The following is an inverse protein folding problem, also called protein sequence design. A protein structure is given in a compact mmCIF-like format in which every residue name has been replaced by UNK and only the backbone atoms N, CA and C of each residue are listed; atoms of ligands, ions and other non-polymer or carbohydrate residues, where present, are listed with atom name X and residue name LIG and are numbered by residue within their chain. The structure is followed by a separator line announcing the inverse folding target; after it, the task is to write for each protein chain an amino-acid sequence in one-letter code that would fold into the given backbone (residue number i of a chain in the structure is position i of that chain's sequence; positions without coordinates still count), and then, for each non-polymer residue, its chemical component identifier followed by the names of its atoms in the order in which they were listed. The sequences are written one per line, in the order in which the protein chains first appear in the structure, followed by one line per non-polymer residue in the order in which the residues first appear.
data_IF_835597542501
#
_entry.id   IF_835597542501
#
_cell.length_a   1.000
_cell.length_b   1.000
_cell.length_c   1.000
_cell.angle_alpha   90.00
_cell.angle_beta   90.00
_cell.angle_gamma   90.00
#
_symmetry.space_group_name_H-M   'P 1'
#
loop_
_entity.id
_entity.type
_entity.pdbx_description
1 polymer ?
#
# COMPACT_ATOMS: atom_id res chain seq x y z
N UNK A 1 5.14 17.60 -0.60
CA UNK A 1 5.84 16.70 -1.05
C UNK A 1 5.31 15.37 -0.59
N UNK A 2 5.33 14.35 -1.57
CA UNK A 2 4.66 12.81 -1.74
C UNK A 2 5.28 12.63 -0.40
N UNK A 3 4.14 11.80 0.94
CA UNK A 3 5.00 11.11 1.55
C UNK A 3 5.81 9.80 1.18
N UNK A 4 6.77 9.31 1.62
CA UNK A 4 7.68 8.44 1.38
C UNK A 4 6.89 7.22 2.16
N UNK A 5 6.36 6.56 1.67
CA UNK A 5 5.53 5.51 2.73
C UNK A 5 6.86 4.39 2.38
N UNK A 6 7.92 4.10 1.38
CA UNK A 6 8.56 2.87 1.19
C UNK A 6 9.59 3.25 2.39
N UNK A 7 10.34 4.59 2.24
CA UNK A 7 11.33 4.70 3.62
C UNK A 7 10.95 4.52 4.89
N UNK A 8 9.27 4.81 5.07
CA UNK A 8 9.03 4.63 6.60
C UNK A 8 8.97 3.19 6.88
N UNK A 9 8.48 2.70 6.14
CA UNK A 9 8.81 0.75 5.97
C UNK A 9 10.42 0.33 6.52
N UNK A 10 11.11 0.59 5.30
CA UNK A 10 11.99 0.55 5.63
C UNK A 10 12.92 0.98 7.10
N UNK A 11 12.18 2.17 7.70
CA UNK A 11 13.08 2.48 8.64
C UNK A 11 12.06 1.77 10.14
N UNK A 12 11.25 1.15 9.88
CA UNK A 12 10.53 -0.14 10.51
C UNK A 12 10.84 -0.88 10.78
N UNK A 13 11.60 -1.97 9.40
CA UNK A 13 12.66 -2.90 9.24
C UNK A 13 13.71 -2.81 10.14
N UNK A 14 14.30 -1.87 9.82
CA UNK A 14 15.59 -1.08 10.16
C UNK A 14 15.69 -1.24 11.86
N UNK A 15 14.43 -0.86 12.43
CA UNK A 15 14.20 -0.62 13.91
C UNK A 15 14.02 -2.07 14.13
N UNK A 16 13.39 -2.83 13.81
CA UNK A 16 13.15 -4.19 14.17
C UNK A 16 14.39 -5.04 14.29
N UNK A 17 15.23 -5.06 13.51
CA UNK A 17 16.35 -5.60 13.12
C UNK A 17 17.44 -4.94 14.37
N UNK A 18 17.42 -3.95 14.62
CA UNK A 18 18.04 -3.08 15.58
C UNK A 18 17.47 -3.94 17.20
N UNK A 19 16.17 -3.96 16.98
CA UNK A 19 15.97 -4.39 18.39
C UNK A 19 16.06 -5.70 18.71
N UNK A 20 16.25 -6.30 17.37
CA UNK A 20 16.24 -8.25 17.85
C UNK A 20 17.87 -8.38 18.28
N UNK A 21 18.89 -7.46 17.32
CA UNK A 21 20.20 -7.93 17.53
C UNK A 21 20.55 -7.12 19.15
N UNK A 22 19.99 -5.74 19.94
CA UNK A 22 20.01 -5.38 21.09
C UNK A 22 19.87 -7.03 22.26
N UNK A 23 18.68 -7.28 21.84
CA UNK A 23 17.88 -8.36 22.97
C UNK A 23 18.83 -9.26 22.51
N UNK A 24 19.21 -9.92 21.87
CA UNK A 24 20.30 -10.82 21.43
C UNK A 24 21.23 -10.55 22.44
N UNK A 25 22.19 -9.63 22.45
CA UNK A 25 23.55 -9.37 22.84
C UNK A 25 22.64 -9.06 24.31
N UNK A 26 22.08 -8.26 24.86
CA UNK A 26 21.98 -7.97 26.36
C UNK A 26 21.87 -9.61 27.09
N UNK A 27 21.27 -11.02 26.59
CA UNK A 27 21.06 -11.84 26.98
C UNK A 27 22.74 -12.79 26.74
N UNK A 28 23.72 -12.14 25.97
CA UNK A 28 25.28 -12.91 25.91
C UNK A 28 25.53 -12.17 27.00
N UNK A 29 25.61 -11.05 27.21
CA UNK A 29 26.27 -10.43 28.56
C UNK A 29 25.90 -10.65 29.77
N UNK A 30 24.88 -11.21 30.00
CA UNK A 30 24.09 -11.93 31.30
C UNK A 30 25.35 -13.19 31.27
N UNK A 31 24.97 -14.00 30.16
CA UNK A 31 25.50 -15.64 29.80
C UNK A 31 27.02 -15.94 30.26
N UNK A 32 27.79 -14.49 30.06
CA UNK A 32 29.11 -14.33 30.50
C UNK A 32 29.72 -14.19 31.91
N UNK A 33 28.89 -13.64 32.25
CA UNK A 33 29.01 -13.33 33.36
C UNK A 33 28.66 -14.32 34.62
N UNK A 34 27.42 -15.30 34.84
CA UNK A 34 26.90 -16.54 35.15
C UNK A 34 27.24 -17.86 34.64
N UNK A 35 28.26 -18.16 33.47
CA UNK A 35 28.68 -19.25 33.59
C UNK A 35 27.56 -20.44 33.11
N UNK A 36 26.57 -19.85 32.11
CA UNK A 36 25.13 -20.45 31.84
C UNK A 36 25.59 -21.52 30.51
N UNK A 37 25.28 -22.56 30.68
CA UNK A 37 25.35 -23.70 29.61
C UNK A 37 24.52 -23.55 28.31
N UNK A 38 24.52 -24.21 27.11
CA UNK A 38 24.21 -23.43 26.42
C UNK A 38 22.47 -23.97 25.88
N UNK A 39 22.03 -25.10 26.14
CA UNK A 39 20.54 -25.15 26.59
C UNK A 39 19.89 -24.49 27.59
N UNK A 40 20.60 -23.85 28.85
CA UNK A 40 19.90 -23.07 29.31
C UNK A 40 19.50 -21.18 28.84
N UNK A 41 20.79 -21.24 28.05
CA UNK A 41 20.46 -19.80 27.25
C UNK A 41 19.31 -20.07 25.72
N UNK A 42 19.60 -20.89 25.44
CA UNK A 42 18.35 -21.38 24.61
C UNK A 42 17.07 -21.17 24.90
N UNK A 43 17.01 -21.59 26.28
CA UNK A 43 15.48 -21.34 27.13
C UNK A 43 15.42 -19.90 27.51
N UNK A 44 15.75 -18.79 27.79
CA UNK A 44 15.96 -17.96 27.79
C UNK A 44 15.73 -16.74 27.01
N UNK A 45 16.20 -17.40 25.92
CA UNK A 45 16.37 -16.50 24.68
C UNK A 45 14.98 -16.90 24.00
N UNK A 46 14.04 -18.21 24.27
CA UNK A 46 12.90 -18.77 23.83
C UNK A 46 11.90 -17.93 24.69
N UNK A 47 12.14 -17.50 25.94
CA UNK A 47 11.40 -16.94 27.15
C UNK A 47 11.11 -15.31 26.43
N UNK A 48 12.46 -14.98 26.37
CA UNK A 48 12.78 -13.73 25.60
C UNK A 48 11.78 -13.03 24.75
N UNK A 49 11.63 -13.97 23.96
CA UNK A 49 10.79 -14.01 22.33
C UNK A 49 9.22 -13.26 22.92
N UNK A 50 8.49 -13.91 23.83
CA UNK A 50 7.22 -13.00 24.48
C UNK A 50 7.71 -11.68 24.36
N UNK A 51 8.83 -10.78 25.02
CA UNK A 51 8.70 -9.29 25.55
C UNK A 51 8.99 -9.16 24.43
N UNK A 52 10.02 -9.37 23.60
CA UNK A 52 10.48 -9.03 21.94
C UNK A 52 9.53 -8.92 21.19
N UNK A 53 8.70 -9.80 20.62
CA UNK A 53 7.29 -9.30 20.72
C UNK A 53 6.67 -8.40 20.94
N UNK A 54 6.33 -8.08 22.34
CA UNK A 54 5.69 -7.26 22.76
C UNK A 54 6.12 -5.99 22.19
N UNK A 55 7.47 -5.85 22.60
CA UNK A 55 8.26 -4.40 22.31
C UNK A 55 8.14 -4.16 20.49
N UNK A 56 8.08 -4.90 19.74
CA UNK A 56 8.29 -4.41 18.89
C UNK A 56 6.75 -4.54 17.89
N UNK A 57 5.74 -5.30 18.83
CA UNK A 57 4.51 -4.52 18.69
C UNK A 57 4.39 -3.16 18.92
N UNK A 58 4.42 -2.52 19.98
CA UNK A 58 4.59 -1.26 20.57
C UNK A 58 4.92 -0.67 19.51
N UNK A 59 5.93 -0.66 19.44
CA UNK A 59 7.00 0.20 18.05
C UNK A 59 6.02 0.37 17.13
N UNK A 60 5.62 -0.52 16.27
CA UNK A 60 4.71 -1.10 15.18
C UNK A 60 3.55 -0.14 15.30
N UNK A 61 3.30 -0.09 16.30
CA UNK A 61 1.50 0.37 16.39
C UNK A 61 1.74 1.63 16.42
N UNK A 62 2.87 2.40 17.18
CA UNK A 62 3.21 3.91 16.86
C UNK A 62 3.32 4.01 15.92
N UNK A 63 3.88 3.71 14.92
CA UNK A 63 4.23 3.79 13.31
C UNK A 63 3.21 3.87 13.08
N UNK A 64 2.26 2.91 13.03
CA UNK A 64 1.35 2.29 11.82
C UNK A 64 0.36 3.82 12.78
N UNK A 65 -0.28 4.00 14.01
CA UNK A 65 -0.96 5.19 13.59
C UNK A 65 -0.63 6.47 12.82
N UNK A 66 0.72 6.94 13.03
CA UNK A 66 1.21 7.97 11.96
C UNK A 66 0.83 7.53 10.40
N UNK A 67 1.13 6.17 10.40
CA UNK A 67 1.44 5.83 9.04
C UNK A 67 -0.12 6.30 8.33
N UNK A 68 -1.10 5.66 8.95
CA UNK A 68 -2.74 5.67 8.29
C UNK A 68 -3.29 6.99 8.69
N UNK A 69 -2.56 7.99 9.35
CA UNK A 69 -2.98 9.64 9.00
C UNK A 69 -2.47 10.20 7.52
N UNK A 70 -1.17 9.74 7.39
CA UNK A 70 -0.88 10.31 6.38
C UNK A 70 -0.99 9.38 4.96
N UNK A 71 -1.58 8.44 5.27
CA UNK A 71 -2.35 7.40 3.88
C UNK A 71 -4.03 8.29 3.59
N UNK A 72 -4.48 8.56 4.71
CA UNK A 72 -6.23 9.22 4.71
C UNK A 72 -5.82 10.29 3.84
N UNK A 73 -4.91 11.18 4.41
CA UNK A 73 -4.11 12.29 3.86
C UNK A 73 -3.72 12.42 2.20
N UNK A 74 -2.86 11.77 1.93
CA UNK A 74 -2.64 11.14 0.70
C UNK A 74 -3.70 11.21 -0.48
N UNK A 75 -4.33 10.43 -0.01
CA UNK A 75 -5.64 9.80 -0.49
C UNK A 75 -6.48 10.98 -0.88
N UNK A 76 -6.84 11.81 0.31
CA UNK A 76 -7.62 12.88 0.13
C UNK A 76 -7.14 14.00 -0.62
N UNK A 77 -5.93 14.59 -0.37
CA UNK A 77 -4.79 15.71 -1.46
C UNK A 77 -5.26 14.81 -2.73
N UNK A 78 -4.92 13.32 -3.09
CA UNK A 78 -5.00 13.49 -3.88
C UNK A 78 -6.07 13.45 -4.97
N UNK A 79 -7.54 13.25 -4.59
CA UNK A 79 -8.84 13.73 -4.75
C UNK A 79 -8.93 15.05 -5.19
N UNK A 80 -8.73 16.09 -4.14
CA UNK A 80 -8.54 17.08 -4.18
C UNK A 80 -7.65 17.31 -5.54
N UNK A 81 -6.70 17.30 -6.19
CA UNK A 81 -5.93 17.29 -7.14
C UNK A 81 -6.73 16.77 -8.07
N UNK A 82 -7.96 15.78 -8.42
CA UNK A 82 -8.14 15.11 -9.41
C UNK A 82 -9.54 16.40 -9.79
N UNK A 83 -10.35 16.90 -8.92
CA UNK A 83 -10.80 17.80 -8.91
C UNK A 83 -10.51 19.03 -9.35
N UNK A 84 -9.43 19.46 -8.94
CA UNK A 84 -8.66 20.55 -9.65
C UNK A 84 -7.74 20.49 -10.93
N UNK A 85 -7.94 19.94 -11.26
CA UNK A 85 -6.94 19.09 -12.75
C UNK A 85 -8.47 18.68 -13.86
N UNK A 86 -9.01 18.40 -13.35
CA UNK A 86 -10.35 18.53 -14.60
C UNK A 86 -11.02 19.79 -14.28
N UNK A 87 -11.28 20.56 -13.74
CA UNK A 87 -12.03 22.07 -13.96
C UNK A 87 -10.75 22.55 -14.69
N UNK A 88 -9.28 22.36 -14.55
CA UNK A 88 -8.85 23.04 -15.58
C UNK A 88 -8.77 22.61 -16.75
N UNK A 89 -8.86 21.57 -17.29
CA UNK A 89 -9.23 20.99 -18.39
C UNK A 89 -10.64 21.22 -19.21
N UNK A 90 -11.83 21.59 -18.04
CA UNK A 90 -12.89 21.99 -18.29
C UNK A 90 -13.09 23.22 -19.33
N UNK A 91 -12.25 24.27 -18.37
CA UNK A 91 -12.09 25.56 -18.30
C UNK A 91 -11.40 25.78 -19.68
N UNK A 92 -10.51 25.00 -20.23
CA UNK A 92 -9.73 25.22 -21.64
C UNK A 92 -10.38 24.58 -22.41
N UNK A 93 -11.31 23.92 -22.52
CA UNK A 93 -12.47 23.41 -23.39
C UNK A 93 -13.56 24.39 -23.75
N UNK A 94 -13.83 24.96 -22.63
CA UNK A 94 -14.94 25.94 -22.85
C UNK A 94 -14.47 27.85 -23.76
N UNK A 95 -12.81 27.98 -23.43
CA UNK A 95 -12.10 28.60 -23.95
C UNK A 95 -12.06 28.53 -25.60
N UNK A 96 -12.27 27.33 -25.91
CA UNK A 96 -12.14 26.61 -27.18
C UNK A 96 -13.53 26.35 -27.78
N UNK A 97 -14.74 26.75 -27.29
CA UNK A 97 -15.94 27.27 -27.69
C UNK A 97 -16.60 25.58 -27.42
N UNK A 98 -16.48 24.79 -26.23
CA UNK A 98 -17.06 23.84 -25.81
C UNK A 98 -18.57 24.14 -24.81
N UNK A 99 -19.83 23.96 -25.42
CA UNK A 99 -20.67 24.23 -24.75
C UNK A 99 -21.42 23.56 -23.53
N UNK A 100 -21.31 23.17 -22.15
CA UNK A 100 -21.55 22.75 -21.29
C UNK A 100 -23.06 22.35 -21.58
N UNK A 101 -23.65 20.99 -21.49
CA UNK A 101 -24.88 20.75 -21.77
C UNK A 101 -25.80 21.18 -20.64
N UNK A 102 -26.82 21.72 -20.97
CA UNK A 102 -27.81 22.77 -20.23
C UNK A 102 -28.72 21.65 -19.83
N UNK A 103 -28.47 21.17 -18.63
CA UNK A 103 -29.56 20.30 -18.55
C UNK A 103 -30.07 20.40 -16.82
N UNK A 104 -31.70 20.61 -17.11
CA UNK A 104 -32.10 21.41 -15.59
C UNK A 104 -32.14 20.52 -14.49
N UNK A 105 -32.15 19.22 -14.61
CA UNK A 105 -32.29 17.72 -13.17
C UNK A 105 -31.46 18.26 -13.04
N UNK A 106 -30.52 19.01 -12.76
CA UNK A 106 -29.31 18.40 -11.51
C UNK A 106 -29.57 18.87 -10.48
N UNK A 107 -30.22 19.20 -9.51
CA UNK A 107 -29.80 19.36 -8.05
C UNK A 107 -30.26 17.77 -7.22
N UNK A 108 -31.26 17.18 -7.80
CA UNK A 108 -31.74 16.14 -7.00
C UNK A 108 -30.15 14.72 -7.27
N UNK A 109 -29.95 14.91 -8.28
CA UNK A 109 -28.89 13.60 -9.20
C UNK A 109 -27.50 13.79 -8.31
N UNK A 110 -27.43 15.21 -8.35
CA UNK A 110 -26.22 15.40 -7.76
C UNK A 110 -25.61 15.03 -6.73
N UNK A 111 -26.82 15.39 -5.60
CA UNK A 111 -26.28 15.55 -4.58
C UNK A 111 -26.51 13.69 -4.11
N UNK A 112 -27.15 12.84 -4.66
CA UNK A 112 -26.82 11.53 -4.53
C UNK A 112 -25.43 10.59 -4.85
N UNK A 113 -24.85 11.31 -6.00
CA UNK A 113 -23.58 11.12 -6.43
C UNK A 113 -22.50 11.56 -5.50
N UNK A 114 -22.66 12.93 -5.26
CA UNK A 114 -21.86 13.25 -4.55
C UNK A 114 -21.78 12.37 -2.91
N UNK A 115 -22.79 12.08 -2.49
CA UNK A 115 -23.00 11.27 -1.08
C UNK A 115 -22.41 9.60 -1.75
N UNK A 116 -22.40 9.49 -2.73
CA UNK A 116 -21.85 8.20 -3.04
C UNK A 116 -20.53 8.03 -3.78
N UNK A 117 -20.08 9.12 -4.13
CA UNK A 117 -18.73 9.24 -4.39
C UNK A 117 -17.94 9.59 -2.68
N UNK A 118 -18.27 10.45 -2.02
CA UNK A 118 -17.44 10.36 -0.69
C UNK A 118 -17.74 8.96 -0.05
N UNK A 119 -18.71 8.18 -0.21
CA UNK A 119 -18.39 7.06 0.43
C UNK A 119 -17.78 5.98 -0.51
N UNK A 120 -17.49 6.16 -1.52
CA UNK A 120 -16.47 5.39 -2.67
C UNK A 120 -15.02 5.66 -2.11
N UNK A 121 -14.97 7.17 -1.84
CA UNK A 121 -13.46 7.35 -1.09
C UNK A 121 -13.15 7.20 -0.15
N UNK A 122 -14.19 7.37 0.67
CA UNK A 122 -13.99 6.56 2.32
C UNK A 122 -13.83 5.14 2.69
N UNK A 123 -14.44 4.54 1.69
CA UNK A 123 -14.27 2.77 1.41
C UNK A 123 -12.93 2.47 1.08
N UNK A 124 -12.35 3.50 -0.06
CA UNK A 124 -11.11 3.27 -0.83
C UNK A 124 -9.86 3.34 0.39
N UNK A 125 -10.18 4.61 1.68
CA UNK A 125 -8.93 4.64 2.60
C UNK A 125 -8.97 3.62 2.95
N UNK A 126 -10.29 3.47 3.91
CA UNK A 126 -10.64 2.38 4.69
C UNK A 126 -9.92 1.17 4.13
N UNK A 127 -9.79 0.59 3.03
CA UNK A 127 -9.91 -0.66 2.09
C UNK A 127 -7.79 -0.39 1.91
N UNK A 128 -7.12 0.72 1.78
CA UNK A 128 -5.83 0.61 1.61
C UNK A 128 -5.21 0.41 3.00
N UNK A 129 -5.75 1.07 4.07
CA UNK A 129 -5.35 0.87 5.79
C UNK A 129 -5.62 -0.51 6.41
N UNK A 130 -6.89 -1.03 6.10
CA UNK A 130 -6.73 -2.73 6.09
C UNK A 130 -6.09 -3.46 5.57
N UNK A 131 -5.12 -3.22 4.20
CA UNK A 131 -4.16 -3.57 3.60
C UNK A 131 -2.87 -3.19 4.46
N UNK A 132 -2.79 -2.37 4.31
CA UNK A 132 -1.34 -1.74 5.49
C UNK A 132 -1.34 -3.04 6.55
N UNK A 133 -2.64 -3.26 7.70
CA UNK A 133 -2.67 -3.51 8.87
C UNK A 133 -2.53 -5.11 8.43
N UNK A 134 -2.94 -6.09 7.51
CA UNK A 134 -2.49 -7.36 6.71
C UNK A 134 -0.70 -7.37 6.68
N UNK A 135 -0.38 -6.42 5.90
CA UNK A 135 0.93 -6.13 5.81
C UNK A 135 2.05 -5.99 7.30
N UNK A 136 1.14 -5.36 8.16
CA UNK A 136 2.15 -5.34 9.45
C UNK A 136 1.96 -6.09 10.33
N UNK A 137 0.95 -7.20 10.39
CA UNK A 137 0.77 -8.43 10.31
C UNK A 137 2.08 -8.94 9.88
N UNK A 138 1.87 -9.28 8.83
CA UNK A 138 3.00 -10.04 7.90
C UNK A 138 4.43 -9.92 8.50
N UNK A 139 4.70 -8.22 8.24
CA UNK A 139 6.19 -8.24 9.25
C UNK A 139 6.63 -8.49 10.46
N UNK A 140 5.51 -8.11 11.49
CA UNK A 140 5.46 -9.33 13.33
C UNK A 140 5.86 -10.72 12.83
N UNK A 141 5.18 -11.40 12.16
CA UNK A 141 5.37 -12.72 11.87
C UNK A 141 6.53 -13.19 11.57
N UNK A 142 6.61 -12.10 10.38
CA UNK A 142 8.36 -12.59 9.94
C UNK A 142 9.54 -11.96 10.68
N UNK A 143 9.48 -11.26 11.00
CA UNK A 143 9.95 -10.35 12.67
C UNK A 143 10.42 -11.50 13.45
N UNK A 144 9.44 -12.74 13.75
CA UNK A 144 9.46 -13.28 14.73
C UNK A 144 10.18 -14.49 13.91
N UNK A 145 9.63 -15.05 13.03
CA UNK A 145 10.72 -16.26 12.13
C UNK A 145 12.31 -15.82 11.86
N UNK A 146 12.32 -14.47 11.87
CA UNK A 146 14.29 -14.29 11.51
C UNK A 146 15.01 -13.89 13.02
N UNK A 147 13.92 -13.86 14.29
CA UNK A 147 14.27 -14.37 15.24
C UNK A 147 14.99 -15.34 15.40
N UNK A 148 14.23 -16.29 15.41
CA UNK A 148 14.20 -18.25 15.20
C UNK A 148 15.18 -18.58 14.70
N UNK A 149 15.45 -18.26 13.15
CA UNK A 149 16.81 -18.34 12.11
C UNK A 149 17.17 -18.01 12.83
N UNK A 150 17.96 -16.61 13.44
CA UNK A 150 19.40 -15.98 13.87
C UNK A 150 19.71 -16.79 15.06
N UNK A 151 18.74 -17.67 15.99
CA UNK A 151 19.07 -18.17 16.97
C UNK A 151 19.71 -19.54 16.60
N UNK A 152 19.02 -20.19 15.53
CA UNK A 152 19.33 -21.16 15.32
C UNK A 152 20.19 -21.52 13.85
N UNK A 153 20.96 -20.69 13.75
CA UNK A 153 22.06 -20.22 12.65
C UNK A 153 23.47 -20.23 13.74
N UNK A 154 23.19 -19.39 15.29
CA UNK A 154 24.10 -18.82 15.74
C UNK A 154 24.91 -20.02 16.59
N UNK A 155 23.62 -20.91 16.44
CA UNK A 155 23.98 -21.98 17.45
C UNK A 155 24.62 -23.59 16.59
N UNK A 156 24.68 -23.31 15.32
CA UNK A 156 24.80 -24.32 14.15
C UNK A 156 26.57 -23.35 14.37
N UNK A 157 26.41 -22.24 13.93
CA UNK A 157 28.48 -21.65 13.87
C UNK A 157 28.82 -21.94 15.40
N UNK A 158 27.88 -21.82 15.88
CA UNK A 158 29.15 -22.02 17.57
C UNK A 158 29.56 -23.44 17.72
N UNK A 159 28.70 -24.38 17.90
CA UNK A 159 28.39 -25.73 17.76
C UNK A 159 29.73 -26.35 16.99
N UNK A 160 30.25 -25.29 15.62
CA UNK A 160 31.13 -25.78 14.50
C UNK A 160 32.53 -25.76 14.84
N UNK A 161 32.52 -24.47 16.28
CA UNK A 161 33.86 -23.89 16.40
C UNK A 161 33.86 -23.08 15.48
N UNK A 162 33.09 -22.64 14.34
CA UNK A 162 33.25 -21.48 13.45
C UNK A 162 33.47 -19.78 13.49
N UNK A 163 33.16 -19.70 14.79
CA UNK A 163 33.07 -18.46 15.40
C UNK A 163 32.81 -17.91 16.65
N UNK A 164 32.67 -16.53 17.07
CA UNK A 164 32.09 -16.49 17.94
C UNK A 164 30.50 -16.11 18.17
N UNK A 165 30.06 -16.25 19.04
CA UNK A 165 28.25 -16.08 19.13
C UNK A 165 28.18 -14.60 18.42
N UNK A 166 29.03 -13.91 18.77
CA UNK A 166 28.99 -12.18 18.58
C UNK A 166 28.66 -12.14 16.65
N UNK A 167 29.80 -12.84 16.31
CA UNK A 167 30.17 -12.52 14.89
C UNK A 167 29.34 -13.65 14.52
N UNK A 168 28.31 -14.56 14.80
CA UNK A 168 27.24 -15.22 14.17
C UNK A 168 26.24 -14.59 14.53
N UNK A 169 25.72 -13.46 15.30
CA UNK A 169 24.54 -12.64 15.54
C UNK A 169 24.64 -11.70 14.19
N UNK A 170 26.03 -11.27 14.19
CA UNK A 170 26.55 -10.24 13.37
C UNK A 170 26.27 -10.25 12.02
N UNK A 171 27.04 -11.65 11.48
CA UNK A 171 26.20 -12.09 10.37
C UNK A 171 24.81 -12.37 10.15
N UNK A 172 24.22 -13.29 10.42
CA UNK A 172 23.03 -13.15 10.53
C UNK A 172 22.25 -11.82 10.57
N UNK A 173 22.44 -10.99 11.56
CA UNK A 173 21.62 -9.69 11.13
C UNK A 173 22.38 -8.87 9.95
N UNK A 174 23.52 -8.97 10.09
CA UNK A 174 23.76 -8.10 8.29
C UNK A 174 23.02 -9.18 6.51
N UNK A 175 22.69 -10.62 7.68
CA UNK A 175 22.06 -11.14 6.09
C UNK A 175 20.67 -10.59 6.13
N UNK A 176 19.61 -10.86 6.91
CA UNK A 176 18.43 -9.95 7.34
C UNK A 176 18.32 -8.77 6.37
N UNK A 177 19.32 -7.81 7.20
CA UNK A 177 19.27 -6.11 6.58
C UNK A 177 19.95 -6.62 4.82
N UNK A 178 20.66 -7.66 4.18
CA UNK A 178 20.88 -7.29 2.75
C UNK A 178 19.68 -7.78 2.32
N UNK A 179 18.92 -8.90 2.25
CA UNK A 179 17.74 -9.81 2.56
C UNK A 179 16.08 -8.72 2.31
N UNK A 180 15.95 -7.74 3.52
CA UNK A 180 14.88 -7.48 3.76
C UNK A 180 13.76 -7.87 4.07
N UNK A 181 12.53 -7.61 4.54
CA UNK A 181 11.81 -8.46 4.65
C UNK A 181 10.52 -8.82 3.99
N UNK A 182 11.05 -9.47 3.05
CA UNK A 182 10.09 -9.75 2.12
C UNK A 182 8.73 -11.15 2.43
N UNK A 183 7.87 -10.46 3.47
CA UNK A 183 6.81 -10.62 4.31
C UNK A 183 5.24 -10.72 3.10
N UNK A 184 5.07 -10.56 2.35
CA UNK A 184 3.74 -9.92 1.19
C UNK A 184 4.06 -10.96 0.52
N UNK A 185 3.16 -12.34 0.35
CA UNK A 185 3.15 -13.42 -0.36
C UNK A 185 2.39 -13.13 -1.20
N UNK A 186 2.15 -13.35 -2.78
CA UNK A 186 0.73 -12.89 -3.75
C UNK A 186 0.72 -14.45 -4.27
N UNK A 187 -0.76 -14.25 -4.53
CA UNK A 187 -1.47 -15.44 -5.05
C UNK A 187 -0.77 -16.23 -6.15
N UNK A 188 0.11 -15.99 -6.48
CA UNK A 188 1.24 -16.72 -7.40
C UNK A 188 2.40 -17.11 -6.53
N UNK A 189 2.04 -16.86 -5.58
CA UNK A 189 3.82 -17.37 -4.73
C UNK A 189 4.46 -16.51 -4.48
N UNK A 190 5.17 -15.52 -5.43
CA UNK A 190 5.83 -14.33 -5.08
C UNK A 190 5.64 -13.55 -4.26
N UNK A 191 6.97 -13.47 -3.33
CA UNK A 191 7.24 -12.93 -2.45
C UNK A 191 7.75 -11.18 -2.69
N UNK A 192 7.25 -10.35 -1.77
CA UNK A 192 7.57 -8.99 -1.96
C UNK A 192 7.80 -8.71 -0.45
N UNK A 193 8.70 -7.22 -1.04
CA UNK A 193 9.57 -6.80 0.13
C UNK A 193 8.22 -5.81 0.72
N UNK A 194 8.02 -5.69 1.94
CA UNK A 194 7.05 -4.72 2.87
C UNK A 194 6.93 -3.35 2.10
N UNK A 195 8.26 -2.51 1.64
CA UNK A 195 7.88 -1.06 1.34
C UNK A 195 7.39 -1.09 0.12
N UNK A 196 8.28 -1.70 -0.76
CA UNK A 196 7.26 -1.75 -2.15
C UNK A 196 5.92 -2.38 -2.44
N UNK A 197 5.71 -3.14 -1.46
CA UNK A 197 4.25 -3.42 -1.40
C UNK A 197 3.12 -1.94 -1.05
N UNK A 198 3.71 -1.38 0.24
CA UNK A 198 3.50 -0.47 0.50
C UNK A 198 3.30 0.95 -0.21
N UNK A 199 4.36 1.10 -0.93
CA UNK A 199 4.06 2.24 -2.19
C UNK A 199 3.58 1.62 -3.21
N UNK A 200 3.39 0.64 -4.11
CA UNK A 200 2.85 0.12 -5.01
C UNK A 200 0.99 0.39 -4.36
N UNK A 201 0.71 -0.29 -3.07
CA UNK A 201 -0.71 0.17 -2.85
C UNK A 201 -1.23 1.75 -2.36
N UNK A 202 -0.52 2.01 -1.63
CA UNK A 202 -0.38 3.67 -1.83
C UNK A 202 -0.77 4.66 -3.24
N UNK A 203 0.39 3.97 -4.17
CA UNK A 203 0.25 4.88 -5.21
C UNK A 203 -0.87 4.46 -6.45
N UNK A 204 -1.74 3.00 -5.88
CA UNK A 204 -2.61 2.57 -6.38
C UNK A 204 -3.86 3.21 -6.04
N UNK A 205 -4.34 3.84 -4.73
CA UNK A 205 -5.06 4.62 -4.11
C UNK A 205 -5.18 5.73 -4.44
N UNK A 206 -4.25 6.54 -4.53
CA UNK A 206 -3.71 7.84 -5.09
C UNK A 206 -4.72 8.18 -6.49
N UNK A 207 -4.30 7.27 -7.26
CA UNK A 207 -4.72 7.17 -8.62
C UNK A 207 -6.48 7.13 -8.82
N UNK A 208 -6.77 5.81 -7.85
CA UNK A 208 -8.25 6.10 -7.92
C UNK A 208 -8.72 6.69 -7.23
N UNK A 209 -8.23 7.91 -6.50
CA UNK A 209 -8.89 9.06 -5.57
C UNK A 209 -8.78 10.19 -6.38
N UNK A 210 -7.93 10.16 -7.19
CA UNK A 210 -7.66 11.43 -8.37
C UNK A 210 -8.56 11.13 -9.37
N UNK A 211 -9.04 9.83 -10.16
CA UNK A 211 -10.25 9.43 -11.20
C UNK A 211 -11.30 9.50 -10.17
N UNK A 212 -11.45 9.31 -9.36
CA UNK A 212 -12.64 9.78 -8.38
C UNK A 212 -13.23 11.27 -8.29
N UNK A 213 -12.16 12.12 -8.01
CA UNK A 213 -11.90 13.91 -8.09
C UNK A 213 -12.24 14.27 -9.49
N UNK A 214 -11.79 13.74 -10.40
CA UNK A 214 -11.64 14.30 -11.77
C UNK A 214 -13.38 13.73 -12.58
N UNK A 215 -14.05 12.56 -12.00
CA UNK A 215 -15.44 12.32 -12.12
C UNK A 215 -16.02 13.10 -11.51
N UNK A 216 -16.28 13.75 -10.20
CA UNK A 216 -16.94 14.80 -9.27
C UNK A 216 -17.21 15.95 -10.04
N UNK A 217 -16.02 16.43 -10.77
CA UNK A 217 -16.31 17.40 -11.41
C UNK A 217 -16.66 17.57 -12.51
N UNK A 218 -16.59 16.64 -13.37
CA UNK A 218 -17.85 16.04 -14.37
C UNK A 218 -18.66 16.09 -14.13
N UNK A 219 -18.94 15.50 -13.36
CA UNK A 219 -20.58 15.27 -12.89
C UNK A 219 -21.06 16.46 -12.69
N UNK A 220 -20.24 18.05 -12.06
CA UNK A 220 -20.89 19.32 -11.68
C UNK A 220 -20.89 19.24 -13.24
N UNK A 221 -20.61 19.32 -14.22
CA UNK A 221 -20.78 19.36 -15.33
C UNK A 221 -21.84 19.19 -16.41
N UNK A 222 -22.62 18.06 -15.67
CA UNK A 222 -22.90 16.62 -16.52
C UNK A 222 -22.22 16.17 -17.78
N UNK A 223 -20.90 15.80 -17.61
CA UNK A 223 -19.96 15.20 -18.16
C UNK A 223 -19.64 13.22 -17.79
N UNK A 224 -20.38 12.40 -18.21
CA UNK A 224 -19.93 11.31 -17.96
C UNK A 224 -19.20 10.42 -19.17
N UNK A 225 -18.72 11.17 -20.39
CA UNK A 225 -18.21 10.44 -21.49
C UNK A 225 -16.26 10.21 -20.85
N UNK A 226 -15.78 9.45 -21.20
CA UNK A 226 -14.37 9.47 -20.70
C UNK A 226 -13.71 9.27 -22.41
N UNK A 227 -12.04 9.84 -22.24
CA UNK A 227 -11.68 8.85 -23.64
C UNK A 227 -10.37 7.95 -22.53
N UNK A 228 -10.13 6.92 -22.49
CA UNK A 228 -8.94 6.22 -22.02
C UNK A 228 -7.91 5.76 -23.60
N UNK A 229 -6.58 6.78 -22.41
CA UNK A 229 -5.72 7.10 -23.54
C UNK A 229 -4.60 6.18 -22.43
N UNK A 230 -3.78 6.07 -23.15
CA UNK A 230 -1.96 5.22 -22.39
C UNK A 230 -1.31 6.68 -22.38
N UNK A 231 -0.52 7.08 -21.43
CA UNK A 231 0.38 7.71 -21.24
C UNK A 231 1.91 6.73 -20.69
N UNK A 232 2.75 6.57 -22.14
CA UNK A 232 3.56 5.39 -22.67
C UNK A 232 3.15 4.38 -22.91
N UNK A 233 3.89 3.16 -22.48
CA UNK A 233 3.90 1.71 -23.77
C UNK A 233 2.64 0.91 -22.44
N UNK A 234 1.34 0.93 -23.37
CA UNK A 234 0.65 0.04 -22.60
C UNK A 234 0.99 -1.77 -22.84
N UNK A 235 0.31 -2.29 -21.63
CA UNK A 235 0.25 -3.87 -21.86
C UNK A 235 -0.55 -4.59 -23.06
N UNK A 236 -0.60 -5.40 -23.80
CA UNK A 236 -0.95 -5.78 -24.91
C UNK A 236 -2.59 -6.32 -23.90
N UNK A 237 -3.05 -6.73 -22.83
CA UNK A 237 -4.56 -6.75 -22.73
C UNK A 237 -4.86 -5.19 -22.61
N UNK A 238 -4.01 -4.23 -22.06
CA UNK A 238 -5.03 -2.99 -22.29
C UNK A 238 -4.66 -2.31 -23.00
N UNK A 239 -4.15 -2.52 -24.67
CA UNK A 239 -4.03 -2.05 -25.91
C UNK A 239 -5.29 -2.14 -26.36
N UNK A 240 -6.29 -2.88 -26.48
CA UNK A 240 -7.73 -2.98 -27.15
C UNK A 240 -8.63 -2.24 -26.09
N UNK A 241 -8.47 -1.47 -25.30
CA UNK A 241 -9.24 -0.31 -25.37
C UNK A 241 -9.01 0.75 -25.10
N UNK A 242 -7.56 0.91 -25.32
CA UNK A 242 -7.33 2.15 -25.78
C UNK A 242 -7.77 3.28 -26.98
N UNK A 243 -7.49 4.66 -26.54
CA UNK A 243 -8.02 5.38 -27.74
C UNK A 243 -9.75 5.32 -28.49
N UNK A 244 -10.89 4.60 -26.97
CA UNK A 244 -12.31 4.63 -27.19
C UNK A 244 -12.73 5.31 -26.17
N UNK A 245 -13.74 6.26 -26.76
CA UNK A 245 -14.51 6.73 -26.09
C UNK A 245 -15.46 5.62 -25.04
N UNK A 246 -15.62 6.37 -23.69
CA UNK A 246 -17.20 5.19 -22.82
C UNK A 246 -17.70 6.28 -21.99
N UNK A 247 -18.93 5.66 -21.53
CA UNK A 247 -19.52 6.19 -20.61
C UNK A 247 -19.01 5.53 -19.15
N UNK A 248 -18.76 6.54 -18.16
CA UNK A 248 -17.61 6.65 -17.30
C UNK A 248 -18.96 6.38 -15.82
N UNK A 249 -19.05 4.66 -15.49
CA UNK A 249 -20.22 4.02 -14.81
C UNK A 249 -18.75 3.64 -13.30
N UNK A 250 -18.08 3.74 -13.57
CA UNK A 250 -17.05 3.51 -12.60
C UNK A 250 -16.61 4.12 -11.58
N UNK A 251 -16.28 5.39 -12.38
CA UNK A 251 -16.17 6.81 -11.39
C UNK A 251 -17.25 7.65 -11.44
N UNK A 252 -17.49 7.98 -12.49
CA UNK A 252 -18.79 8.96 -12.72
C UNK A 252 -20.33 8.71 -12.44
N UNK A 253 -20.74 9.40 -12.92
CA UNK A 253 -22.70 8.89 -12.78
C UNK A 253 -22.79 8.42 -14.26
N UNK A 254 -22.47 7.80 -14.90
CA UNK A 254 -22.65 7.42 -16.75
C UNK A 254 -23.36 6.40 -16.08
N UNK A 255 -24.52 6.13 -16.70
CA UNK A 255 -26.06 5.26 -16.51
C UNK A 255 -25.79 4.03 -17.99
N UNK A 256 -26.39 2.94 -17.98
CA UNK A 256 -26.36 2.08 -19.21
C UNK A 256 -27.35 2.48 -20.63
N UNK A 257 -28.60 3.45 -19.60
CA UNK A 257 -29.75 3.77 -20.81
C UNK A 257 -28.17 5.05 -21.54
N UNK A 258 -27.79 6.12 -20.90
CA UNK A 258 -27.10 6.46 -21.66
C UNK A 258 -25.79 6.15 -22.87
N UNK A 259 -25.26 4.96 -21.92
CA UNK A 259 -24.14 4.15 -23.01
C UNK A 259 -25.44 3.47 -24.62
N UNK A 260 -26.46 3.03 -24.31
CA UNK A 260 -27.28 2.56 -25.41
C UNK A 260 -27.87 3.77 -25.88
N UNK A 261 -28.03 4.93 -25.82
CA UNK A 261 -28.23 6.55 -26.45
C UNK A 261 -27.44 6.82 -27.51
N UNK A 262 -26.22 6.73 -26.55
CA UNK A 262 -24.50 7.59 -27.29
C UNK A 262 -24.33 6.68 -28.11
N UNK A 263 -24.44 5.00 -27.81
CA UNK A 263 -23.59 3.65 -28.31
C UNK A 263 -22.25 3.82 -28.04
N UNK A 264 -21.77 4.49 -27.04
CA UNK A 264 -20.34 4.26 -26.37
C UNK A 264 -20.51 3.23 -25.25
N UNK A 265 -19.25 2.81 -25.45
CA UNK A 265 -19.38 1.28 -24.68
C UNK A 265 -19.29 1.50 -22.69
N UNK A 266 -19.93 1.22 -22.04
CA UNK A 266 -19.60 1.51 -20.52
C UNK A 266 -18.16 1.49 -20.12
N UNK A 267 -17.47 2.01 -19.30
CA UNK A 267 -16.37 1.90 -19.05
C UNK A 267 -16.04 0.34 -17.86
N UNK A 268 -17.16 -0.14 -17.15
CA UNK A 268 -17.00 -1.36 -16.25
C UNK A 268 -16.62 -2.49 -17.24
N UNK A 269 -17.01 -2.22 -18.35
CA UNK A 269 -17.05 -3.61 -19.44
C UNK A 269 -15.46 -3.50 -19.47
N UNK A 270 -14.88 -2.68 -20.54
CA UNK A 270 -13.43 -2.73 -20.55
C UNK A 270 -12.42 -2.99 -18.90
N UNK A 271 -13.17 -2.31 -17.55
CA UNK A 271 -12.48 -3.14 -16.37
C UNK A 271 -12.51 -4.20 -15.80
N UNK A 272 -13.77 -4.59 -16.05
CA UNK A 272 -14.01 -6.12 -15.74
C UNK A 272 -13.37 -6.84 -16.96
N UNK A 273 -12.80 -6.60 -18.33
CA UNK A 273 -12.21 -7.45 -19.00
C UNK A 273 -10.69 -7.14 -19.09
N UNK A 274 -10.06 -6.74 -18.28
CA UNK A 274 -8.45 -6.01 -18.08
C UNK A 274 -8.15 -5.04 -18.08
N UNK A 275 -9.12 -3.76 -18.21
CA UNK A 275 -7.98 -2.86 -18.30
C UNK A 275 -8.25 -2.23 -16.41
N UNK A 276 -7.10 -1.53 -16.58
CA UNK A 276 -6.14 -1.67 -15.47
C UNK A 276 -6.02 -2.65 -14.13
N UNK A 277 -5.94 -3.82 -15.05
CA UNK A 277 -5.16 -5.28 -14.66
C UNK A 277 -4.11 -4.83 -13.17
#
# INVERSE_FOLDING_TARGET
MAYDIASAFEDIELSLIKSMRNNMRHHISEEYEEGINWTQWQAEMLSGLSQYRAQNKDVLTGYMGRLNDEIDKAIREAYATGESEQEIELLKAIKKGYEAPKDGTKTNMQGRFFRSNQRKLNSLIKATTKDMKKAETALLRMSDDVYRQTLHKAQLFYNTGAGSMWQCIDMATRDFLNAGYNCVQYKNGARVNIASYAEMALRTANKRANLMGQAMTREKWGIHTVKVNARGIACPMCLQWLDKVYIDDVYGGGTAEESTKSGYPLLSVAVNNGLFH
#
